data_IF_621590643417
#
_entry.id   IF_621590643417
#
_cell.length_a   1.000
_cell.length_b   1.000
_cell.length_c   1.000
_cell.angle_alpha   90.00
_cell.angle_beta   90.00
_cell.angle_gamma   90.00
#
_symmetry.space_group_name_H-M   'P 1'
#
loop_
_entity.id
_entity.type
_entity.pdbx_description
1 polymer ?
#
# COMPACT_ATOMS: atom_id res chain seq x y z
N UNK A 1 -5.17 25.50 -23.09
CA UNK A 1 -4.93 24.38 -21.87
C UNK A 1 -4.47 23.10 -22.44
N UNK A 2 -2.88 23.17 -22.19
CA UNK A 2 -2.15 21.92 -22.23
C UNK A 2 -1.46 21.64 -20.79
N UNK A 3 -2.01 21.24 -20.15
CA UNK A 3 -0.66 21.80 -18.28
C UNK A 3 -1.98 20.73 -17.29
N UNK A 4 -1.57 19.14 -18.31
CA UNK A 4 -1.54 17.89 -17.47
C UNK A 4 -0.16 17.25 -17.65
N UNK A 5 0.41 17.10 -16.69
CA UNK A 5 1.73 16.10 -16.24
C UNK A 5 0.98 15.31 -16.98
N UNK A 6 2.41 14.34 -17.51
CA UNK A 6 2.10 12.91 -18.04
C UNK A 6 2.86 11.83 -17.86
N UNK A 7 2.48 10.81 -17.31
CA UNK A 7 2.71 9.56 -16.76
C UNK A 7 3.51 8.38 -17.26
N UNK A 8 4.56 8.05 -17.09
CA UNK A 8 5.10 6.35 -17.29
C UNK A 8 4.85 5.46 -16.84
N UNK A 9 4.24 4.62 -16.93
CA UNK A 9 3.71 3.16 -16.10
C UNK A 9 4.67 2.06 -16.69
N UNK A 10 6.07 1.91 -16.01
CA UNK A 10 6.47 0.51 -16.07
C UNK A 10 6.51 -0.63 -14.86
N UNK A 11 6.25 -1.93 -15.16
CA UNK A 11 6.20 -3.17 -15.14
C UNK A 11 7.20 -4.56 -14.44
N UNK A 12 7.87 -4.44 -13.41
CA UNK A 12 8.45 -5.82 -13.13
C UNK A 12 7.72 -6.88 -12.58
N UNK A 13 8.22 -7.86 -12.91
CA UNK A 13 7.72 -9.11 -12.18
C UNK A 13 8.33 -8.93 -10.60
N UNK A 14 7.36 -9.70 -9.67
CA UNK A 14 8.15 -9.74 -8.27
C UNK A 14 7.50 -11.24 -7.99
N UNK A 15 8.93 -12.40 -8.25
CA UNK A 15 8.93 -13.54 -8.19
C UNK A 15 9.90 -13.99 -7.30
N UNK A 16 10.39 -15.04 -6.96
CA UNK A 16 11.67 -15.40 -6.31
C UNK A 16 13.03 -15.08 -6.52
N UNK A 17 13.31 -15.04 -8.36
CA UNK A 17 13.73 -14.61 -8.66
C UNK A 17 14.47 -12.50 -8.83
N UNK A 18 13.27 -12.08 -8.59
CA UNK A 18 13.43 -10.30 -8.93
C UNK A 18 14.37 -10.14 -7.30
N UNK A 19 15.05 -9.31 -8.26
CA UNK A 19 16.51 -8.21 -7.90
C UNK A 19 16.32 -7.00 -8.32
N UNK A 20 15.83 -6.25 -6.75
CA UNK A 20 15.52 -4.59 -7.60
C UNK A 20 17.04 -4.07 -8.02
N UNK A 21 17.10 -3.28 -8.40
CA UNK A 21 18.31 -2.75 -10.03
C UNK A 21 19.09 -1.62 -9.10
N UNK A 22 20.41 -1.70 -9.33
CA UNK A 22 21.18 -0.79 -8.76
C UNK A 22 20.93 0.69 -8.98
N UNK A 23 20.20 0.88 -9.90
CA UNK A 23 20.15 1.99 -10.20
C UNK A 23 18.45 2.59 -10.27
N UNK A 24 17.94 1.70 -9.79
CA UNK A 24 16.63 2.11 -8.95
C UNK A 24 16.17 2.65 -7.62
N UNK A 25 16.96 3.67 -7.12
CA UNK A 25 17.41 4.14 -5.32
C UNK A 25 16.31 3.58 -4.77
N UNK A 26 16.40 2.38 -4.13
CA UNK A 26 16.16 1.13 -4.08
C UNK A 26 15.21 1.53 -2.58
N UNK A 27 14.20 1.47 -2.46
CA UNK A 27 13.19 2.17 -1.65
C UNK A 27 11.64 1.97 -1.38
N UNK A 28 11.37 1.02 -1.96
CA UNK A 28 10.08 -0.10 -2.10
C UNK A 28 9.98 -0.50 -0.81
N UNK A 29 8.42 -0.82 0.13
CA UNK A 29 8.47 -1.74 1.70
C UNK A 29 8.72 -2.86 1.29
N UNK A 30 8.81 -3.58 0.00
CA UNK A 30 8.96 -4.85 -0.17
C UNK A 30 10.43 -4.83 -0.61
N UNK A 31 11.16 -4.41 -1.38
CA UNK A 31 12.74 -4.30 -2.04
C UNK A 31 13.54 -4.42 -0.74
N UNK A 32 13.01 -4.41 0.60
CA UNK A 32 13.85 -4.78 1.41
C UNK A 32 14.42 -6.51 1.69
N UNK A 33 12.90 -7.07 1.60
CA UNK A 33 12.42 -8.60 1.20
C UNK A 33 13.51 -9.14 0.42
N UNK A 34 13.92 -7.94 -0.77
CA UNK A 34 14.51 -8.47 -1.87
C UNK A 34 16.14 -8.32 -2.16
N UNK A 35 16.46 -8.81 -0.92
CA UNK A 35 18.32 -8.32 -0.62
C UNK A 35 18.87 -9.27 0.22
N UNK A 36 20.12 -8.79 0.06
CA UNK A 36 20.94 -10.02 1.18
C UNK A 36 21.28 -10.91 0.61
N UNK A 37 21.48 -11.87 1.66
CA UNK A 37 21.70 -12.81 1.73
C UNK A 37 20.18 -14.28 1.52
N UNK A 38 19.73 -13.49 2.28
CA UNK A 38 18.44 -14.49 2.18
C UNK A 38 17.40 -14.18 1.01
N UNK A 39 17.36 -13.34 0.30
CA UNK A 39 16.59 -12.93 -0.53
C UNK A 39 16.05 -13.57 -1.29
N UNK A 40 16.10 -15.11 -1.54
CA UNK A 40 15.62 -15.76 -2.67
C UNK A 40 14.93 -16.53 -1.55
N UNK A 41 14.77 -17.08 -0.46
CA UNK A 41 14.01 -17.55 0.29
C UNK A 41 13.22 -16.78 1.43
N UNK A 42 13.60 -15.01 1.32
CA UNK A 42 12.28 -14.42 1.98
C UNK A 42 11.57 -14.17 0.37
N UNK A 43 11.43 -14.13 -0.57
CA UNK A 43 10.70 -13.97 -1.56
C UNK A 43 10.01 -15.10 -1.64
N UNK A 44 10.58 -16.43 -2.15
CA UNK A 44 9.68 -17.47 -1.82
C UNK A 44 8.93 -18.04 -0.64
N UNK A 45 9.31 -17.73 0.55
CA UNK A 45 8.49 -17.76 2.03
C UNK A 45 7.50 -16.50 1.36
N UNK A 46 7.13 -15.34 1.29
CA UNK A 46 6.49 -14.41 1.43
C UNK A 46 5.66 -14.78 0.77
N UNK A 47 5.79 -15.59 -1.02
CA UNK A 47 5.09 -15.80 -2.32
C UNK A 47 4.49 -17.32 -1.59
N UNK A 48 5.02 -17.84 -0.95
CA UNK A 48 4.35 -19.32 -0.48
C UNK A 48 3.52 -18.75 0.86
N UNK A 49 3.24 -18.20 1.27
CA UNK A 49 2.13 -17.92 2.26
C UNK A 49 1.07 -17.05 1.66
N UNK A 50 0.88 -15.78 0.62
CA UNK A 50 0.59 -15.78 -0.18
C UNK A 50 -0.42 -16.38 -0.76
N UNK A 51 -0.47 -17.52 -1.41
CA UNK A 51 -1.14 -18.67 -2.00
C UNK A 51 -1.62 -19.09 -1.13
N UNK A 52 -1.05 -19.69 -0.01
CA UNK A 52 -1.72 -20.42 1.03
C UNK A 52 -2.81 -19.48 1.62
N UNK A 53 -2.64 -18.34 2.01
CA UNK A 53 -3.54 -17.68 2.56
C UNK A 53 -5.32 -17.18 1.52
N UNK A 54 -4.22 -17.20 0.30
CA UNK A 54 -5.41 -16.99 -0.81
C UNK A 54 -6.03 -18.11 -0.96
N UNK A 55 -5.62 -19.24 -0.54
CA UNK A 55 -6.74 -20.46 -1.05
C UNK A 55 -7.26 -20.92 0.08
N UNK A 56 -7.02 -20.79 1.52
CA UNK A 56 -7.49 -20.40 2.90
C UNK A 56 -8.75 -19.67 2.65
N UNK A 57 -9.05 -18.77 1.97
CA UNK A 57 -10.54 -17.93 1.30
C UNK A 57 -11.07 -17.69 0.57
N UNK A 58 -10.12 -18.69 -0.58
CA UNK A 58 -11.11 -18.95 -1.74
C UNK A 58 -11.32 -21.01 -1.31
N UNK A 59 -11.68 -21.51 -0.68
CA UNK A 59 -11.47 -22.82 0.01
C UNK A 59 -13.16 -22.92 -1.25
N UNK A 60 -14.22 -22.57 -1.84
CA UNK A 60 -14.48 -22.97 -3.00
C UNK A 60 -13.98 -23.78 -4.10
N UNK A 61 -14.87 -25.16 -3.75
CA UNK A 61 -13.95 -25.76 -5.09
C UNK A 61 -12.70 -25.80 -5.11
N UNK A 62 -11.99 -25.92 -3.88
CA UNK A 62 -10.66 -25.84 -3.69
C UNK A 62 -10.31 -26.81 -2.51
N UNK A 63 -10.94 -28.45 -2.12
CA UNK A 63 -10.69 -29.17 -1.25
C UNK A 63 -8.99 -28.95 -0.74
N UNK A 64 -8.44 -29.27 -1.40
CA UNK A 64 -6.83 -29.32 -1.14
C UNK A 64 -6.20 -28.33 -0.70
N UNK A 65 -6.71 -27.03 -0.80
CA UNK A 65 -6.31 -26.06 -0.69
C UNK A 65 -4.82 -25.05 -1.85
N UNK A 66 -4.90 -26.01 -2.90
CA UNK A 66 -3.56 -25.83 -3.75
C UNK A 66 -4.17 -25.10 -5.05
N UNK A 67 -5.24 -25.22 -5.30
CA UNK A 67 -5.91 -24.42 -6.91
C UNK A 67 -5.55 -23.44 -7.20
N UNK A 68 -5.09 -22.41 -6.31
CA UNK A 68 -4.64 -20.64 -6.94
C UNK A 68 -3.16 -20.85 -6.57
N UNK A 69 -2.74 -20.05 -7.31
CA UNK A 69 -1.40 -19.12 -7.01
C UNK A 69 -1.55 -17.44 -7.07
N UNK A 70 -0.81 -16.52 -6.53
CA UNK A 70 -0.91 -15.18 -6.45
C UNK A 70 0.39 -14.49 -7.05
N UNK A 71 0.56 -13.74 -8.39
CA UNK A 71 1.84 -13.28 -8.61
C UNK A 71 1.64 -12.03 -9.03
N UNK A 72 2.46 -11.19 -8.53
CA UNK A 72 2.62 -9.75 -8.56
C UNK A 72 3.42 -9.51 -9.55
N UNK A 73 2.93 -7.87 -9.97
CA UNK A 73 4.27 -7.10 -10.34
C UNK A 73 4.07 -5.85 -10.06
N UNK A 74 5.57 -5.64 -9.59
CA UNK A 74 5.79 -3.91 -9.43
C UNK A 74 5.04 -3.04 -10.43
N UNK A 75 4.43 -1.98 -10.08
CA UNK A 75 4.03 -0.89 -11.07
C UNK A 75 4.29 0.45 -10.55
N UNK A 76 5.49 0.61 -11.56
CA UNK A 76 6.21 1.94 -11.08
C UNK A 76 5.80 3.10 -11.79
N UNK A 77 5.41 4.06 -11.72
CA UNK A 77 4.73 5.31 -12.20
C UNK A 77 6.14 6.68 -11.93
N UNK A 78 6.24 7.00 -13.06
CA UNK A 78 7.09 7.99 -13.34
C UNK A 78 6.58 9.36 -13.69
N UNK A 79 6.78 10.42 -13.28
CA UNK A 79 6.18 12.13 -13.61
C UNK A 79 6.94 12.83 -14.80
N UNK A 80 6.39 12.92 -15.40
CA UNK A 80 7.13 14.21 -16.56
C UNK A 80 6.04 15.75 -16.46
N UNK A 81 6.97 16.73 -15.02
CA UNK A 81 6.23 17.71 -15.03
C UNK A 81 6.48 19.10 -16.05
N UNK A 82 7.50 19.41 -17.04
CA UNK A 82 7.83 20.16 -18.03
C UNK A 82 7.52 19.50 -19.11
N UNK A 83 7.31 18.40 -19.62
CA UNK A 83 7.05 18.01 -20.92
C UNK A 83 8.48 17.71 -21.60
N UNK A 84 9.92 17.77 -21.08
CA UNK A 84 11.05 17.45 -21.50
C UNK A 84 11.77 16.20 -21.55
N UNK A 85 10.63 15.28 -21.22
CA UNK A 85 11.16 13.86 -21.21
C UNK A 85 11.82 13.53 -19.76
N UNK A 86 12.43 14.51 -18.75
CA UNK A 86 12.94 14.23 -18.16
C UNK A 86 11.47 13.54 -16.98
N UNK A 87 11.93 12.27 -16.51
CA UNK A 87 10.82 12.04 -15.47
C UNK A 87 11.38 11.86 -14.08
N UNK A 88 10.88 11.95 -12.86
CA UNK A 88 10.89 11.81 -11.38
C UNK A 88 9.90 10.18 -10.89
N UNK A 89 10.82 9.50 -10.35
CA UNK A 89 9.77 8.26 -9.81
C UNK A 89 8.76 8.97 -8.98
N UNK A 90 7.51 8.31 -8.77
CA UNK A 90 6.23 9.01 -8.15
C UNK A 90 5.89 7.89 -6.54
N UNK A 91 5.24 7.03 -7.54
CA UNK A 91 4.60 5.67 -7.06
C UNK A 91 5.34 4.88 -7.19
N UNK A 92 5.38 3.68 -6.20
CA UNK A 92 5.31 2.83 -6.37
C UNK A 92 3.77 1.58 -5.63
N UNK A 93 3.95 0.71 -6.33
CA UNK A 93 2.42 -0.29 -6.03
C UNK A 93 3.33 -1.61 -6.45
N UNK A 94 1.77 -2.32 -5.96
CA UNK A 94 2.44 -4.33 -6.53
C UNK A 94 0.62 -4.36 -7.26
N UNK A 95 0.19 -4.65 -8.33
CA UNK A 95 -0.68 -5.63 -9.44
C UNK A 95 -0.51 -7.01 -8.68
N UNK A 96 -1.59 -7.57 -8.42
CA UNK A 96 -1.91 -8.93 -8.23
C UNK A 96 -2.33 -9.54 -9.34
N UNK A 97 -2.17 -10.83 -9.61
CA UNK A 97 -2.69 -11.44 -10.55
C UNK A 97 -2.93 -13.07 -10.15
N UNK A 98 -4.40 -13.65 -10.40
CA UNK A 98 -4.85 -15.09 -10.01
C UNK A 98 -4.59 -16.13 -10.78
N UNK A 99 -4.02 -16.88 -10.52
CA UNK A 99 -3.54 -18.10 -11.91
C UNK A 99 -4.57 -19.39 -11.12
N UNK A 100 -5.58 -19.65 -12.30
CA UNK A 100 -5.80 -20.92 -11.58
C UNK A 100 -5.79 -22.17 -11.85
N UNK A 101 -4.67 -22.80 -11.54
CA UNK A 101 -4.28 -24.01 -11.96
C UNK A 101 -5.31 -25.09 -12.26
N UNK A 102 -6.96 -25.32 -12.10
CA UNK A 102 -7.31 -26.09 -12.46
C UNK A 102 -8.23 -25.64 -13.95
N UNK A 103 -7.94 -24.25 -14.22
CA UNK A 103 -9.00 -24.09 -15.47
C UNK A 103 -8.38 -23.12 -16.65
N UNK A 104 -6.29 -23.13 -15.77
CA UNK A 104 -5.60 -22.75 -16.26
C UNK A 104 -5.58 -21.11 -16.71
N UNK A 105 -6.36 -20.73 -16.39
CA UNK A 105 -6.37 -19.33 -16.60
C UNK A 105 -6.16 -18.00 -15.57
N UNK A 106 -5.84 -17.01 -16.19
CA UNK A 106 -5.45 -15.97 -15.29
C UNK A 106 -6.05 -14.63 -15.62
N UNK A 107 -6.23 -14.44 -13.93
CA UNK A 107 -7.65 -13.45 -13.74
C UNK A 107 -6.65 -12.44 -13.18
N UNK A 108 -7.22 -10.71 -13.40
CA UNK A 108 -6.58 -10.06 -13.22
C UNK A 108 -7.17 -9.68 -11.77
N UNK A 109 -6.20 -9.60 -10.56
CA UNK A 109 -6.42 -9.18 -9.49
C UNK A 109 -6.11 -7.23 -9.38
N UNK A 110 -6.92 -7.17 -8.29
CA UNK A 110 -6.48 -5.35 -7.76
C UNK A 110 -4.88 -4.92 -7.97
N UNK A 111 -4.94 -3.98 -7.71
CA UNK A 111 -3.89 -2.90 -8.36
C UNK A 111 -3.67 -1.91 -6.79
N UNK A 112 -2.40 -0.99 -6.76
CA UNK A 112 -2.35 -0.53 -4.89
C UNK A 112 -1.74 -1.26 -4.03
N UNK A 113 -1.47 -2.36 -3.92
CA UNK A 113 -1.04 -3.01 -3.05
C UNK A 113 0.47 -2.42 -2.73
N UNK A 114 0.39 -2.80 -1.15
CA UNK A 114 1.69 -2.38 -0.52
C UNK A 114 2.27 -0.61 -1.61
N UNK A 115 1.21 -0.09 -1.15
CA UNK A 115 1.45 1.51 -1.70
C UNK A 115 2.51 2.03 -0.99
N UNK A 116 3.88 2.89 -1.92
CA UNK A 116 4.82 3.49 -1.66
C UNK A 116 4.86 4.96 -2.71
N UNK A 117 5.18 6.05 -2.14
CA UNK A 117 4.85 7.30 -2.88
C UNK A 117 6.45 8.43 -2.20
N UNK A 118 6.83 8.86 -3.32
CA UNK A 118 8.08 9.97 -2.66
C UNK A 118 7.62 10.72 -2.65
N UNK A 119 6.33 11.59 -2.91
CA UNK A 119 6.24 12.55 -2.23
C UNK A 119 5.45 12.36 -0.98
N UNK A 120 4.75 11.28 -0.68
CA UNK A 120 4.11 10.62 0.75
C UNK A 120 5.64 10.54 2.05
N UNK A 121 6.42 10.03 1.65
CA UNK A 121 7.72 10.22 2.31
C UNK A 121 8.59 11.56 2.51
N UNK A 122 8.64 12.38 1.67
CA UNK A 122 8.91 13.98 2.00
C UNK A 122 8.03 14.40 2.95
N UNK A 123 6.60 14.09 2.83
CA UNK A 123 5.59 14.78 3.58
C UNK A 123 5.49 14.43 4.82
N UNK A 124 5.77 13.23 5.48
CA UNK A 124 5.77 12.38 6.40
C UNK A 124 7.41 12.38 7.30
N UNK A 125 8.28 11.93 6.54
CA UNK A 125 9.53 12.14 6.99
C UNK A 125 10.50 13.22 6.89
N UNK A 126 10.39 14.48 6.01
CA UNK A 126 11.42 15.82 6.14
C UNK A 126 9.95 17.19 6.46
N UNK A 127 8.84 17.20 5.48
CA UNK A 127 8.01 17.80 5.99
C UNK A 127 7.43 18.15 7.74
N UNK A 128 6.68 16.74 7.93
CA UNK A 128 6.18 17.04 9.12
C UNK A 128 6.94 16.84 10.15
N UNK A 129 8.15 16.28 10.72
CA UNK A 129 8.99 16.49 10.84
C UNK A 129 9.87 17.63 11.37
N UNK A 130 9.44 18.18 10.24
CA UNK A 130 10.69 20.04 10.08
C UNK A 130 9.51 20.98 10.91
N UNK A 131 8.22 20.38 10.34
CA UNK A 131 7.08 21.45 11.09
C UNK A 131 7.21 21.43 12.59
N UNK A 132 7.00 20.37 12.93
CA UNK A 132 7.47 19.76 14.59
C UNK A 132 8.71 19.98 15.25
N UNK A 133 9.75 20.71 14.63
CA UNK A 133 11.16 20.75 15.24
C UNK A 133 10.99 22.04 15.95
N UNK A 134 11.09 22.12 17.49
CA UNK A 134 10.94 22.98 18.38
C UNK A 134 9.85 23.77 18.82
N UNK A 135 8.73 22.74 18.39
CA UNK A 135 7.39 22.70 18.95
C UNK A 135 6.86 22.13 20.35
N UNK A 136 6.48 23.42 20.49
CA UNK A 136 6.40 22.32 22.18
C UNK A 136 4.70 21.24 22.41
N UNK A 137 4.42 21.22 21.30
CA UNK A 137 3.16 20.17 20.87
C UNK A 137 3.25 19.82 19.33
N UNK A 138 2.45 18.66 19.01
CA UNK A 138 2.44 17.74 17.78
C UNK A 138 1.29 18.88 17.26
N UNK A 139 1.72 19.33 16.07
CA UNK A 139 0.70 20.05 14.89
C UNK A 139 0.92 19.47 13.26
N UNK A 140 0.20 19.61 12.65
CA UNK A 140 0.33 19.53 11.10
C UNK A 140 0.35 20.71 10.24
N UNK A 141 1.20 20.98 9.21
CA UNK A 141 0.91 21.90 7.99
C UNK A 141 -0.15 21.89 7.40
N UNK A 142 -1.07 23.26 7.31
CA UNK A 142 -1.52 23.61 6.98
C UNK A 142 -2.24 23.09 5.50
N UNK A 143 -1.29 22.42 4.67
CA UNK A 143 -1.30 21.89 3.13
C UNK A 143 -0.73 20.57 3.21
N UNK A 144 -0.61 20.04 4.29
CA UNK A 144 -0.01 18.54 4.44
C UNK A 144 -1.07 17.48 4.02
N UNK A 145 -0.58 17.04 2.67
CA UNK A 145 -0.60 16.20 1.95
C UNK A 145 -1.25 16.69 0.55
N UNK A 146 -1.54 18.00 0.32
CA UNK A 146 -2.66 18.72 -1.03
C UNK A 146 -1.65 18.24 -2.18
N UNK A 147 -0.38 18.55 -1.98
CA UNK A 147 0.49 17.88 -3.23
C UNK A 147 0.29 17.18 -3.68
N UNK A 148 0.24 15.75 -2.68
CA UNK A 148 0.51 14.24 -3.04
C UNK A 148 -0.99 13.99 -3.63
N UNK A 149 -1.87 14.52 -2.96
CA UNK A 149 -3.41 13.87 -2.86
C UNK A 149 -3.88 14.60 -4.37
N UNK A 150 -3.68 15.82 -4.66
CA UNK A 150 -4.07 16.01 -6.55
C UNK A 150 -2.97 15.09 -7.12
N UNK A 151 -1.86 15.20 -6.76
CA UNK A 151 -0.73 14.52 -7.94
C UNK A 151 -1.55 12.99 -8.13
N UNK A 152 -1.77 12.42 -7.06
CA UNK A 152 -2.49 11.25 -7.15
C UNK A 152 -4.00 10.64 -7.69
N UNK A 153 -4.77 11.74 -7.76
CA UNK A 153 -5.98 12.23 -8.93
C UNK A 153 -5.57 12.72 -9.78
N UNK A 154 -4.63 13.51 -10.14
CA UNK A 154 -3.80 13.62 -11.57
C UNK A 154 -4.10 12.63 -12.16
N UNK A 155 -2.89 11.73 -11.70
CA UNK A 155 -2.34 10.54 -12.15
C UNK A 155 -3.94 8.98 -12.37
N UNK A 156 -4.54 8.98 -10.95
CA UNK A 156 -5.84 7.59 -11.58
C UNK A 156 -6.51 8.31 -12.16
N UNK A 157 -7.05 9.61 -13.24
CA UNK A 157 -7.85 10.21 -13.94
C UNK A 157 -6.93 10.06 -15.25
N UNK A 158 -5.37 10.37 -15.44
CA UNK A 158 -4.76 9.92 -16.78
C UNK A 158 -5.77 9.25 -17.58
N UNK A 159 -5.13 9.43 -18.88
CA UNK A 159 -5.24 8.64 -20.24
C UNK A 159 -4.07 7.95 -19.56
N UNK A 160 -3.38 7.45 -19.35
CA UNK A 160 -2.02 6.33 -18.91
C UNK A 160 -2.29 5.41 -18.07
N UNK A 161 -3.30 5.85 -16.72
CA UNK A 161 -3.94 4.82 -15.81
C UNK A 161 -4.83 4.01 -16.36
N UNK A 162 -6.21 5.06 -17.05
CA UNK A 162 -7.06 4.13 -18.14
C UNK A 162 -6.64 3.13 -19.09
N UNK A 163 -5.67 3.31 -19.62
CA UNK A 163 -4.98 2.46 -20.87
C UNK A 163 -3.94 1.47 -19.70
N UNK A 164 -4.01 1.40 -18.51
CA UNK A 164 -3.33 0.13 -18.08
C UNK A 164 -3.93 -0.38 -17.06
N UNK A 165 -5.12 0.23 -16.43
CA UNK A 165 -5.63 -0.77 -15.55
C UNK A 165 -7.08 -0.64 -15.72
N UNK A 166 -7.95 -1.59 -15.37
CA UNK A 166 -9.50 -1.58 -15.98
C UNK A 166 -9.96 -1.16 -14.99
N UNK A 167 -9.86 -0.93 -13.77
CA UNK A 167 -9.71 -0.73 -12.27
C UNK A 167 -9.05 0.25 -11.19
N UNK A 168 -10.04 0.93 -10.53
CA UNK A 168 -8.94 2.17 -9.40
C UNK A 168 -8.92 0.97 -8.84
N UNK A 169 -7.08 1.73 -7.75
CA UNK A 169 -6.72 0.99 -6.79
C UNK A 169 -7.65 0.96 -5.48
N UNK A 170 -7.16 -0.25 -4.85
CA UNK A 170 -7.43 -0.74 -3.33
C UNK A 170 -6.30 -0.88 -2.60
N UNK A 171 -5.54 0.14 -1.76
CA UNK A 171 -4.46 0.40 -0.74
C UNK A 171 -5.08 -0.53 -0.13
N UNK A 172 -4.54 -1.31 0.86
CA UNK A 172 -4.85 -2.09 1.69
C UNK A 172 -3.86 -1.58 2.87
N UNK A 173 -3.43 -1.46 4.10
CA UNK A 173 -2.54 -1.09 4.93
C UNK A 173 -2.95 -1.39 6.76
N UNK A 174 -2.29 -1.75 7.31
CA UNK A 174 -2.33 -1.91 8.73
C UNK A 174 -3.57 -0.98 9.58
N UNK A 175 -3.89 -1.18 10.84
CA UNK A 175 -4.68 -0.22 11.40
C UNK A 175 -3.94 0.76 12.47
N UNK A 176 -4.03 1.90 12.58
CA UNK A 176 -3.33 2.73 14.06
C UNK A 176 -3.33 2.21 15.03
N UNK A 177 -2.24 1.89 15.61
CA UNK A 177 -1.97 2.12 17.47
C UNK A 177 -2.33 2.70 18.02
N UNK A 178 -2.81 4.16 18.17
CA UNK A 178 -3.23 5.30 18.13
C UNK A 178 -4.34 5.06 18.09
N UNK A 179 -5.45 4.71 17.54
CA UNK A 179 -6.89 4.17 17.77
C UNK A 179 -7.50 3.29 18.16
N UNK A 180 -8.63 3.71 18.67
CA UNK A 180 -9.24 1.80 18.84
C UNK A 180 -10.52 1.75 17.98
N UNK A 181 -10.72 0.71 17.83
CA UNK A 181 -11.35 -0.18 16.63
C UNK A 181 -12.62 -0.92 17.45
N UNK A 182 -13.86 -0.37 17.07
CA UNK A 182 -15.14 -1.12 17.64
C UNK A 182 -15.71 -2.03 16.49
N UNK A 183 -15.96 -3.25 17.26
CA UNK A 183 -16.04 -4.13 16.03
C UNK A 183 -18.12 -4.19 15.88
N UNK A 184 -18.48 -4.37 14.85
CA UNK A 184 -19.78 -4.23 14.54
C UNK A 184 -20.40 -5.49 14.09
N UNK A 185 -21.98 -5.00 13.93
CA UNK A 185 -22.70 -6.45 13.15
C UNK A 185 -22.27 -6.71 11.81
N UNK A 186 -22.18 -5.46 10.96
CA UNK A 186 -21.54 -6.10 9.81
C UNK A 186 -20.75 -6.63 9.23
N UNK A 187 -21.17 -8.16 8.66
CA UNK A 187 -20.02 -9.28 7.97
C UNK A 187 -20.56 -9.29 6.78
N UNK A 188 -18.92 -9.14 6.15
CA UNK A 188 -18.48 -9.57 4.22
C UNK A 188 -17.82 -11.00 4.24
N UNK A 189 -18.73 -12.06 3.34
CA UNK A 189 -17.67 -13.40 3.09
C UNK A 189 -16.76 -13.21 3.00
N UNK A 190 -16.06 -12.77 2.09
CA UNK A 190 -14.85 -12.24 2.16
C UNK A 190 -13.55 -11.35 3.00
N UNK A 191 -14.61 -10.37 3.09
CA UNK A 191 -13.93 -9.42 3.90
C UNK A 191 -13.25 -9.33 5.40
N UNK A 192 -14.98 -10.56 5.64
CA UNK A 192 -15.16 -10.52 7.34
C UNK A 192 -15.80 -9.57 7.76
N UNK A 193 -15.44 -9.81 9.21
CA UNK A 193 -16.31 -8.63 9.98
C UNK A 193 -15.50 -7.36 9.79
N UNK A 194 -16.91 -6.38 9.99
CA UNK A 194 -16.28 -4.83 9.65
C UNK A 194 -16.23 -4.27 11.36
N UNK A 195 -15.08 -3.45 11.48
CA UNK A 195 -14.53 -2.18 12.48
C UNK A 195 -14.93 -0.48 11.94
N UNK A 196 -15.38 -0.57 13.32
CA UNK A 196 -15.31 1.08 13.38
C UNK A 196 -14.41 1.96 13.86
N UNK A 197 -13.53 2.77 13.84
CA UNK A 197 -12.42 3.60 14.45
C UNK A 197 -13.53 4.45 15.24
N UNK A 198 -12.69 4.80 16.83
CA UNK A 198 -13.27 6.16 17.16
C UNK A 198 -13.23 7.17 16.67
N UNK A 199 -12.20 7.69 15.91
CA UNK A 199 -11.22 8.76 15.24
C UNK A 199 -10.44 8.57 14.10
N UNK A 200 -10.69 9.53 13.17
CA UNK A 200 -9.48 9.61 11.90
C UNK A 200 -8.51 9.17 12.44
N UNK A 201 -7.59 8.60 12.02
CA UNK A 201 -6.16 8.66 11.70
C UNK A 201 -5.22 9.83 11.13
N UNK A 202 -3.91 10.01 11.41
CA UNK A 202 -3.54 11.15 10.42
C UNK A 202 -3.12 10.37 9.12
N UNK A 203 -3.04 9.38 8.82
CA UNK A 203 -2.77 8.31 7.58
C UNK A 203 -4.38 8.22 7.28
N UNK A 204 -5.20 8.12 7.72
CA UNK A 204 -6.56 8.35 6.89
C UNK A 204 -6.88 10.08 6.41
N UNK A 205 -6.58 10.90 7.24
CA UNK A 205 -6.85 12.44 6.61
C UNK A 205 -5.79 12.69 5.41
N UNK A 206 -4.97 11.95 5.26
CA UNK A 206 -3.99 12.08 4.34
C UNK A 206 -4.36 11.24 3.30
N UNK A 207 -5.07 10.41 3.33
CA UNK A 207 -5.09 9.70 1.88
C UNK A 207 -6.73 9.73 2.01
N UNK A 208 -7.81 10.47 2.48
CA UNK A 208 -8.61 11.37 2.28
C UNK A 208 -8.41 12.77 1.08
N UNK A 209 -7.14 13.13 0.98
CA UNK A 209 -6.77 14.29 0.55
C UNK A 209 -6.76 13.84 -1.21
N UNK A 210 -6.30 12.04 -1.26
CA UNK A 210 -6.30 11.66 -2.83
C UNK A 210 -7.80 11.35 -3.34
N UNK A 211 -8.95 11.44 -2.08
CA UNK A 211 -9.90 11.13 -2.81
C UNK A 211 -10.32 9.53 -2.24
N UNK A 212 -9.61 9.10 -1.03
CA UNK A 212 -10.06 7.57 -1.07
C UNK A 212 -10.71 8.04 0.49
N UNK A 213 -12.12 7.14 0.00
CA UNK A 213 -12.44 6.82 1.74
C UNK A 213 -11.87 5.55 2.23
N UNK A 214 -12.40 5.23 3.51
CA UNK A 214 -11.88 3.66 4.38
C UNK A 214 -13.28 3.21 4.97
N UNK A 215 -12.27 1.57 5.52
CA UNK A 215 -13.31 0.96 5.62
C UNK A 215 -12.15 -0.16 6.24
N UNK A 216 -12.87 -0.43 7.37
CA UNK A 216 -11.73 -1.21 8.13
C UNK A 216 -12.19 -2.65 8.48
N UNK A 217 -11.98 -4.27 8.02
CA UNK A 217 -12.44 -5.63 8.13
C UNK A 217 -11.82 -6.16 8.48
N UNK A 218 -11.52 -7.39 9.14
CA UNK A 218 -11.15 -8.03 9.61
C UNK A 218 -11.19 -9.52 8.77
N UNK A 219 -10.76 -10.25 7.60
CA UNK A 219 -10.86 -11.34 7.10
C UNK A 219 -10.75 -12.59 8.34
N UNK A 220 -11.88 -13.20 7.65
CA UNK A 220 -12.14 -15.06 8.08
C UNK A 220 -10.70 -15.17 8.40
N UNK A 221 -10.88 -15.83 10.07
CA UNK A 221 -9.09 -16.25 10.32
C UNK A 221 -8.05 -15.33 10.04
N UNK A 222 -8.44 -14.39 10.65
CA UNK A 222 -7.38 -13.15 10.33
C UNK A 222 -7.03 -12.52 12.01
N UNK A 223 -6.33 -12.31 13.13
CA UNK A 223 -6.09 -11.84 13.80
C UNK A 223 -6.73 -10.03 14.51
N UNK A 224 -6.53 -9.35 13.10
CA UNK A 224 -6.44 -7.80 13.38
C UNK A 224 -7.35 -6.93 12.46
N UNK A 225 -8.12 -6.15 11.78
CA UNK A 225 -8.17 -5.26 11.11
C UNK A 225 -7.67 -5.24 10.12
N UNK A 226 -7.85 -5.05 8.95
CA UNK A 226 -6.68 -4.14 8.29
C UNK A 226 -7.53 -3.03 7.78
N UNK A 227 -7.20 -1.71 6.91
CA UNK A 227 -7.62 -0.76 6.52
C UNK A 227 -7.52 -0.71 5.36
N UNK A 228 -8.72 -1.12 4.34
CA UNK A 228 -8.95 -0.62 3.19
C UNK A 228 -9.53 1.29 2.50
N UNK A 229 -8.44 1.35 2.00
CA UNK A 229 -9.07 2.84 0.89
C UNK A 229 -8.95 2.63 -0.50
N UNK A 230 -10.24 3.05 -0.84
CA UNK A 230 -10.85 2.57 -2.19
C UNK A 230 -11.36 3.96 -2.70
N UNK A 231 -11.22 4.14 -4.02
CA UNK A 231 -12.87 4.97 -4.44
C UNK A 231 -13.96 4.40 -4.75
N UNK A 232 -15.21 4.86 -5.03
CA UNK A 232 -16.28 4.02 -5.42
C UNK A 232 -16.98 3.65 -4.02
N UNK A 233 -17.14 2.15 -4.23
CA UNK A 233 -17.78 0.96 -3.30
C UNK A 233 -17.36 0.08 -3.50
N UNK A 234 -16.34 -0.58 -2.29
CA UNK A 234 -15.59 -1.39 -2.11
C UNK A 234 -16.01 -2.72 -2.31
N UNK A 235 -17.45 -2.80 -1.57
CA UNK A 235 -18.14 -4.13 -1.39
C UNK A 235 -18.94 -4.59 -3.25
N UNK A 236 -18.95 -3.64 -4.03
CA UNK A 236 -19.74 -3.77 -5.16
C UNK A 236 -18.58 -3.84 -6.56
N UNK A 237 -17.46 -2.72 -6.15
CA UNK A 237 -16.92 -2.87 -7.62
C UNK A 237 -15.80 -3.78 -8.18
N UNK A 238 -15.50 -4.58 -6.37
CA UNK A 238 -14.63 -5.69 -6.48
C UNK A 238 -15.03 -7.00 -6.88
N UNK A 239 -14.36 -8.09 -7.47
CA UNK A 239 -15.13 -9.53 -7.10
C UNK A 239 -13.98 -10.24 -5.59
N UNK A 240 -14.83 -11.30 -5.68
CA UNK A 240 -14.58 -12.28 -4.21
C UNK A 240 -12.82 -12.58 -4.37
N UNK A 241 -12.29 -12.85 -5.57
CA UNK A 241 -10.92 -13.25 -5.76
C UNK A 241 -9.99 -11.87 -6.40
N UNK A 242 -10.52 -10.86 -6.30
CA UNK A 242 -9.95 -9.61 -6.32
C UNK A 242 -9.82 -9.24 -4.60
N UNK A 243 -10.68 -9.05 -4.25
CA UNK A 243 -10.87 -8.77 -2.82
C UNK A 243 -9.86 -9.31 -2.07
N UNK A 244 -9.65 -11.20 -2.43
CA UNK A 244 -8.88 -12.42 -1.60
C UNK A 244 -7.77 -11.73 -1.91
N UNK A 245 -6.93 -11.58 -3.39
CA UNK A 245 -5.55 -11.47 -3.35
C UNK A 245 -5.35 -10.04 -2.64
N UNK A 246 -5.86 -9.13 -2.24
CA UNK A 246 -5.52 -8.35 -1.84
C UNK A 246 -5.48 -8.50 -0.32
N UNK A 247 -6.48 -9.26 0.42
CA UNK A 247 -5.82 -9.18 1.65
C UNK A 247 -5.10 -10.24 1.80
N UNK A 248 -4.65 -11.62 0.76
CA UNK A 248 -3.41 -12.39 0.82
C UNK A 248 -2.07 -11.59 0.71
N UNK A 249 -1.98 -11.19 -0.19
CA UNK A 249 -1.11 -10.01 -0.12
C UNK A 249 -0.44 -9.43 0.43
N UNK A 250 -1.47 -8.45 1.74
CA UNK A 250 -1.36 -7.60 2.21
C UNK A 250 -1.32 -8.06 3.60
N UNK A 251 -1.92 -9.00 4.14
CA UNK A 251 -2.45 -9.42 5.47
C UNK A 251 -0.36 -10.52 5.53
N UNK A 252 -0.05 -10.86 4.34
CA UNK A 252 1.19 -11.41 4.43
C UNK A 252 2.35 -10.69 4.97
N UNK A 253 2.06 -9.25 3.95
CA UNK A 253 2.96 -7.90 4.59
C UNK A 253 2.88 -7.70 5.85
N UNK A 254 1.69 -7.63 6.62
CA UNK A 254 1.74 -7.30 7.29
C UNK A 254 1.92 -8.18 8.41
N UNK A 255 2.11 -9.27 8.63
CA UNK A 255 2.83 -10.44 9.50
C UNK A 255 4.33 -10.51 9.90
N UNK A 256 4.67 -10.13 8.15
CA UNK A 256 6.41 -9.54 8.27
C UNK A 256 6.82 -8.03 8.91
N UNK A 257 5.92 -7.17 8.59
CA UNK A 257 5.90 -5.97 8.90
C UNK A 257 5.70 -5.26 10.13
N UNK A 258 4.56 -5.86 10.73
CA UNK A 258 3.90 -5.81 12.34
C UNK A 258 3.34 -6.78 12.75
N UNK A 259 4.18 -7.87 13.05
CA UNK A 259 3.76 -8.92 13.71
C UNK A 259 2.69 -9.08 14.51
N UNK A 260 3.18 -8.15 15.79
CA UNK A 260 2.43 -7.75 16.97
C UNK A 260 1.37 -7.32 16.61
N UNK A 261 0.23 -6.91 15.37
CA UNK A 261 -0.97 -6.82 15.36
C UNK A 261 -1.17 -8.45 14.55
N UNK A 262 -0.46 -8.33 13.38
CA UNK A 262 -0.93 -8.87 12.55
C UNK A 262 -0.60 -10.81 12.71
N UNK A 263 0.47 -11.03 13.69
CA UNK A 263 0.75 -12.46 13.74
C UNK A 263 0.74 -12.53 15.59
N UNK A 264 -0.12 -11.92 16.12
CA UNK A 264 -0.35 -11.87 17.54
C UNK A 264 -1.11 -13.24 17.65
N UNK A 265 -1.03 -13.87 18.95
CA UNK A 265 -2.13 -14.85 19.51
C UNK A 265 -2.83 -14.52 20.22
N UNK A 266 -3.12 -13.40 20.33
CA UNK A 266 -4.56 -12.63 20.57
C UNK A 266 -5.13 -12.15 19.45
N UNK A 267 -6.30 -12.55 19.13
CA UNK A 267 -7.80 -12.10 18.22
C UNK A 267 -8.47 -10.82 18.74
N UNK A 268 -8.35 -9.80 18.04
CA UNK A 268 -9.29 -8.79 18.10
C UNK A 268 -10.72 -8.89 18.78
N UNK A 269 -10.95 -8.52 20.06
CA UNK A 269 -11.94 -8.58 20.66
C UNK A 269 -13.27 -7.18 20.26
N UNK A 270 -14.39 -7.33 20.94
CA UNK A 270 -15.14 -6.54 20.38
C UNK A 270 -14.37 -4.91 20.06
N UNK A 271 -14.02 -4.86 21.60
CA UNK A 271 -13.14 -3.40 20.84
C UNK A 271 -11.82 -3.56 21.22
N UNK A 272 -10.94 -3.18 20.19
CA UNK A 272 -9.43 -3.48 19.49
C UNK A 272 -8.74 -2.27 19.58
N UNK A 273 -7.73 -2.43 20.43
CA UNK A 273 -6.20 -1.22 20.01
C UNK A 273 -5.13 -2.34 20.14
N UNK A 274 -4.83 -1.94 18.57
CA UNK A 274 -3.31 -2.43 18.69
C UNK A 274 -2.38 -2.17 19.33
N UNK A 275 -1.19 -2.85 19.44
CA UNK A 275 -0.43 -2.18 20.15
C UNK A 275 0.89 -3.06 19.33
N UNK A 276 1.78 -2.11 19.34
CA UNK A 276 2.81 -2.09 18.34
C UNK A 276 4.21 -2.80 19.27
N UNK A 277 4.30 -2.79 20.90
CA UNK A 277 4.75 -3.96 21.60
C UNK A 277 4.15 -5.03 22.37
N UNK A 278 3.33 -5.32 21.77
CA UNK A 278 2.67 -6.72 22.22
C UNK A 278 3.94 -7.89 22.31
N UNK A 279 4.13 -8.58 23.29
CA UNK A 279 4.77 -9.92 23.32
C UNK A 279 4.83 -11.18 22.92
N UNK A 280 3.25 -10.75 22.87
CA UNK A 280 2.56 -12.49 22.53
C UNK A 280 2.28 -12.41 21.13
N UNK A 281 3.22 -12.49 20.16
CA UNK A 281 3.08 -12.89 18.66
C UNK A 281 3.79 -13.67 18.46
N UNK A 282 4.19 -14.42 16.79
CA UNK A 282 4.78 -14.97 16.18
C UNK A 282 5.21 -14.44 15.46
N UNK A 283 6.87 -14.73 14.69
CA UNK A 283 7.82 -14.05 13.95
C UNK A 283 7.92 -14.91 12.63
N UNK A 284 7.44 -14.47 11.26
CA UNK A 284 8.06 -15.40 9.92
C UNK A 284 9.37 -15.52 10.33
N UNK A 285 9.36 -17.00 9.64
CA UNK A 285 10.86 -17.23 8.94
C UNK A 285 11.62 -16.01 7.93
N UNK A 286 11.09 -15.57 7.75
CA UNK A 286 11.26 -14.03 6.46
C UNK A 286 11.83 -12.78 7.45
N UNK A 287 13.44 -12.97 6.76
CA UNK A 287 14.14 -11.78 7.47
C UNK A 287 14.18 -10.46 7.12
N UNK A 288 13.67 -9.30 7.74
CA UNK A 288 13.04 -8.44 7.77
C UNK A 288 13.80 -7.11 7.99
N UNK A 289 14.41 -5.71 7.89
CA UNK A 289 15.03 -5.11 8.31
C UNK A 289 14.29 -3.95 8.57
N UNK A 290 13.66 -3.29 9.62
CA UNK A 290 12.92 -2.37 10.09
C UNK A 290 13.58 -0.76 10.23
N UNK A 291 14.80 -1.24 10.80
CA UNK A 291 15.70 0.22 11.08
C UNK A 291 15.95 0.28 9.42
N UNK A 292 16.55 -0.45 8.50
CA UNK A 292 17.17 0.08 7.62
C UNK A 292 15.80 0.49 6.68
N UNK A 293 14.36 -0.02 6.41
CA UNK A 293 13.55 0.50 6.00
C UNK A 293 12.93 2.27 6.06
N UNK A 294 13.04 2.32 7.58
CA UNK A 294 12.98 3.17 8.50
C UNK A 294 14.07 4.45 7.74
N UNK A 295 15.58 4.02 7.67
CA UNK A 295 16.39 5.15 6.93
C UNK A 295 15.78 5.59 5.30
N UNK A 296 15.41 4.32 4.96
CA UNK A 296 14.95 4.26 3.61
C UNK A 296 13.80 5.17 3.15
N UNK A 297 13.02 5.28 3.85
CA UNK A 297 11.78 6.69 3.79
C UNK A 297 12.38 8.02 4.31
N UNK A 298 13.28 7.96 5.07
CA UNK A 298 14.03 9.49 5.34
C UNK A 298 14.65 9.82 4.28
N UNK A 299 15.50 9.10 3.61
CA UNK A 299 16.29 9.15 1.88
C UNK A 299 15.48 9.37 0.97
N UNK A 300 14.44 8.53 0.73
CA UNK A 300 13.58 8.76 -0.41
C UNK A 300 12.58 10.49 -0.27
N UNK A 301 12.23 10.83 1.38
CA UNK A 301 11.84 12.01 1.74
C UNK A 301 12.60 13.08 0.86
N UNK A 302 13.94 13.00 1.60
CA UNK A 302 15.03 13.95 1.04
C UNK A 302 15.28 13.81 -0.34
N UNK A 303 15.52 12.46 -1.06
CA UNK A 303 15.61 12.97 -2.53
C UNK A 303 14.59 13.43 -3.14
N UNK A 304 13.33 13.22 -2.86
CA UNK A 304 12.11 14.09 -2.89
C UNK A 304 11.90 15.26 -3.19
N UNK A 305 12.66 15.98 -1.91
CA UNK A 305 12.63 17.32 -1.64
C UNK A 305 13.93 18.10 -2.39
N UNK A 306 15.02 17.41 -2.86
CA UNK A 306 15.95 17.66 -3.54
C UNK A 306 15.64 17.61 -4.95
N UNK A 307 14.65 16.46 -5.88
CA UNK A 307 15.25 16.30 -6.91
C UNK A 307 13.41 16.59 -7.79
N UNK A 308 12.83 16.89 -6.50
CA UNK A 308 10.97 16.98 -7.33
C UNK A 308 10.95 17.94 -6.90
N UNK A 309 10.53 18.38 -5.44
CA UNK A 309 9.94 19.58 -4.69
C UNK A 309 10.36 20.58 -4.74
N UNK A 310 12.10 20.89 -4.43
CA UNK A 310 12.63 22.27 -4.74
C UNK A 310 12.88 23.00 -5.58
N UNK A 311 13.08 21.84 -7.07
CA UNK A 311 13.21 22.11 -8.21
C UNK A 311 11.81 22.81 -9.15
N UNK A 312 11.01 21.92 -8.94
CA UNK A 312 9.54 22.48 -9.61
C UNK A 312 9.04 23.17 -8.48
N UNK A 313 9.19 23.84 -6.80
CA UNK A 313 8.64 24.18 -6.65
C UNK A 313 7.25 25.27 -7.25
N UNK A 314 7.38 26.53 -7.90
CA UNK A 314 6.71 26.86 -8.36
C UNK A 314 5.96 26.52 -9.42
N UNK A 315 6.19 25.85 -10.41
CA UNK A 315 5.61 24.75 -11.07
C UNK A 315 4.39 24.09 -10.30
N UNK A 316 4.69 23.30 -9.13
CA UNK A 316 3.74 22.56 -8.51
C UNK A 316 2.87 23.31 -7.59
N UNK A 317 3.30 24.50 -7.15
CA UNK A 317 2.32 25.34 -6.54
C UNK A 317 1.54 26.39 -7.26
N UNK A 318 1.94 26.75 -8.12
CA UNK A 318 0.73 27.44 -9.50
C UNK A 318 -0.12 26.11 -9.77
N UNK A 319 0.86 25.02 -10.47
CA UNK A 319 -0.53 23.94 -10.62
C UNK A 319 -1.47 23.50 -9.44
N UNK A 320 -0.67 23.02 -8.67
CA UNK A 320 -2.03 22.73 -7.35
C UNK A 320 -3.01 23.95 -6.82
N UNK A 321 -2.87 25.16 -6.92
CA UNK A 321 -3.42 26.21 -6.56
C UNK A 321 -4.64 26.56 -8.63
N UNK A 322 -4.29 25.91 -8.92
CA UNK A 322 -5.56 25.87 -10.28
C UNK A 322 -6.02 24.27 -10.52
N UNK A 323 -5.45 23.19 -9.98
CA UNK A 323 -6.02 21.84 -10.61
C UNK A 323 -7.20 21.80 -9.66
N UNK A 324 -8.23 21.26 -10.46
CA UNK A 324 -10.02 21.16 -10.16
C UNK A 324 -10.17 19.60 -10.54
N UNK A 325 -10.38 19.18 -9.71
CA UNK A 325 -10.94 17.69 -10.11
C UNK A 325 -12.42 17.44 -10.88
#
# INVERSE_FOLDING_TARGET
MKDDFSFTIKRVGFDEDYRPSDNTRITTNFANLARGEYRQANLRNALAMIDNRFNALASWDNPAGNRYSVELEIISVDIDIDGSGQTFPTIEMLQTYIVDKQTNERINGNVGNNFSSYVRDYDFSVLLLNHNKNQSGFSIPDNFGDLHGKLFKCFVNSQEYQQAFAKLPVICLSVSDSKTYHRTENTHPVLGVEYQPNESSLTELYFQKMGLKVRYFMPPNSVAPLAFYFFGDLLNDYTNLELISTIATMETFQKIYRPEIYNANAVAGQRYKPNLKHPDHSVTQIVYDREERSQLAIEQGRFAEQYFIKPYQAVLEQWSANYTN
#
